data_IF_076301957574
#
_entry.id   IF_076301957574
#
_cell.length_a   1.000
_cell.length_b   1.000
_cell.length_c   1.000
_cell.angle_alpha   90.00
_cell.angle_beta   90.00
_cell.angle_gamma   90.00
#
_symmetry.space_group_name_H-M   'P 1'
#
loop_
_entity.id
_entity.type
_entity.pdbx_description
1 polymer ?
#
# COMPACT_ATOMS: atom_id res chain seq x y z
N UNK A 1 -18.95 20.96 1.62
CA UNK A 1 -19.96 19.85 1.77
C UNK A 1 -20.12 19.43 3.22
N UNK A 2 -21.00 19.42 4.58
CA UNK A 2 -20.87 18.77 5.64
C UNK A 2 -19.80 17.47 5.46
N UNK A 3 -18.68 17.67 6.91
CA UNK A 3 -17.75 16.59 6.99
C UNK A 3 -19.21 15.45 7.60
N UNK A 4 -19.51 13.73 7.01
CA UNK A 4 -20.03 13.24 7.57
C UNK A 4 -19.38 13.35 9.35
N UNK A 5 -20.53 12.90 10.54
CA UNK A 5 -20.00 13.05 11.73
C UNK A 5 -19.66 11.47 11.86
N UNK A 6 -18.65 11.33 11.81
CA UNK A 6 -17.93 9.63 12.53
C UNK A 6 -18.06 9.66 13.96
N UNK A 7 -19.09 8.76 14.32
CA UNK A 7 -18.77 7.98 15.80
C UNK A 7 -17.90 7.16 16.15
N UNK A 8 -17.05 7.68 17.24
CA UNK A 8 -15.56 7.21 17.95
C UNK A 8 -16.26 5.77 18.72
N UNK A 9 -15.54 5.12 18.98
CA UNK A 9 -15.65 3.57 19.86
C UNK A 9 -14.89 3.46 20.35
N UNK A 10 -14.21 3.26 21.65
CA UNK A 10 -13.34 2.19 22.28
C UNK A 10 -13.67 0.98 23.13
N UNK A 11 -12.97 -0.19 22.58
CA UNK A 11 -13.18 -1.33 23.05
C UNK A 11 -12.36 -2.09 24.42
N UNK A 12 -12.54 -2.58 25.47
CA UNK A 12 -11.11 -3.45 26.12
C UNK A 12 -11.60 -4.63 26.61
N UNK A 13 -10.71 -5.32 26.31
CA UNK A 13 -10.77 -6.52 26.69
C UNK A 13 -9.35 -7.49 27.38
N UNK A 14 -9.69 -9.00 27.28
CA UNK A 14 -7.87 -9.81 27.37
C UNK A 14 -8.37 -10.69 25.70
N UNK A 15 -7.46 -10.78 25.51
CA UNK A 15 -6.91 -11.71 24.35
C UNK A 15 -7.26 -13.04 24.37
N UNK A 16 -8.52 -13.79 24.04
CA UNK A 16 -8.82 -15.51 24.13
C UNK A 16 -8.00 -16.05 22.85
N UNK A 17 -8.37 -16.83 22.66
CA UNK A 17 -7.15 -17.87 22.00
C UNK A 17 -6.81 -17.12 20.54
N UNK A 18 -7.72 -16.47 19.29
CA UNK A 18 -7.32 -16.02 18.67
C UNK A 18 -7.38 -14.31 19.00
N UNK A 19 -6.98 -13.23 18.43
CA UNK A 19 -7.24 -11.90 18.67
C UNK A 19 -8.54 -11.51 17.95
N UNK A 20 -8.36 -11.86 16.37
CA UNK A 20 -9.38 -11.40 15.52
C UNK A 20 -10.77 -11.56 15.57
N UNK A 21 -11.18 -12.78 16.51
CA UNK A 21 -11.98 -13.75 16.94
C UNK A 21 -12.84 -13.09 18.58
N UNK A 22 -12.02 -12.54 18.80
CA UNK A 22 -11.71 -11.73 20.31
C UNK A 22 -12.56 -10.42 20.06
N UNK A 23 -11.68 -9.93 19.28
CA UNK A 23 -12.18 -8.48 18.93
C UNK A 23 -13.41 -8.77 18.29
N UNK A 24 -13.86 -9.35 17.65
CA UNK A 24 -15.55 -9.87 16.86
C UNK A 24 -16.47 -9.90 17.87
N UNK A 25 -16.22 -10.91 18.45
CA UNK A 25 -16.96 -11.24 20.07
C UNK A 25 -17.59 -10.25 20.70
N UNK A 26 -15.79 -8.96 20.85
CA UNK A 26 -16.93 -7.83 21.66
C UNK A 26 -17.16 -6.73 20.86
N UNK A 27 -17.63 -6.97 19.71
CA UNK A 27 -18.76 -5.81 18.82
C UNK A 27 -17.24 -5.61 17.73
N UNK A 28 -16.44 -5.47 17.34
CA UNK A 28 -15.52 -4.63 16.86
C UNK A 28 -15.61 -5.15 15.25
N UNK A 29 -16.19 -4.49 14.21
CA UNK A 29 -15.75 -4.71 13.35
C UNK A 29 -15.10 -5.15 12.27
N UNK A 30 -15.36 -6.84 11.51
CA UNK A 30 -14.38 -7.37 10.76
C UNK A 30 -12.95 -6.77 10.02
N UNK A 31 -13.57 -6.17 9.77
CA UNK A 31 -12.28 -5.08 8.93
C UNK A 31 -11.10 -4.45 9.85
N UNK A 32 -11.69 -3.78 11.29
CA UNK A 32 -11.07 -2.91 12.10
C UNK A 32 -10.35 -4.23 13.01
N UNK A 33 -11.16 -5.42 12.83
CA UNK A 33 -9.93 -6.56 13.99
C UNK A 33 -9.05 -7.07 12.67
N UNK A 34 -9.14 -7.15 11.52
CA UNK A 34 -7.99 -7.54 10.60
C UNK A 34 -7.03 -6.20 10.68
N UNK A 35 -7.58 -4.73 10.90
CA UNK A 35 -6.60 -3.78 10.68
C UNK A 35 -5.97 -3.98 11.66
N UNK A 36 -6.14 -4.27 13.08
CA UNK A 36 -5.40 -4.36 14.15
C UNK A 36 -4.65 -4.83 14.38
N UNK A 37 -5.07 -6.43 13.51
CA UNK A 37 -3.99 -7.58 14.02
C UNK A 37 -2.83 -6.76 13.07
N UNK A 38 -3.05 -6.52 12.20
CA UNK A 38 -1.92 -6.32 11.08
C UNK A 38 -1.47 -4.93 11.51
N UNK A 39 -1.72 -3.99 12.02
CA UNK A 39 -0.89 -3.09 13.31
C UNK A 39 0.21 -3.44 14.10
N UNK A 40 -0.34 -4.62 14.94
CA UNK A 40 0.30 -5.37 15.58
C UNK A 40 1.23 -5.99 15.01
N UNK A 41 1.36 -7.17 14.13
CA UNK A 41 2.02 -7.94 13.76
C UNK A 41 2.86 -6.60 12.48
N UNK A 42 2.69 -6.00 11.97
CA UNK A 42 3.75 -5.14 11.03
C UNK A 42 4.15 -3.78 11.50
N UNK A 43 4.04 -4.09 12.87
CA UNK A 43 5.00 -3.27 14.10
C UNK A 43 5.97 -2.76 13.59
N UNK A 44 7.02 -1.51 13.33
CA UNK A 44 8.01 -1.55 12.98
C UNK A 44 9.22 -1.30 13.62
N UNK A 45 9.07 -1.05 14.77
CA UNK A 45 10.23 -1.38 15.97
C UNK A 45 9.90 -3.13 16.26
N UNK A 46 8.59 -3.23 16.80
CA UNK A 46 8.64 -4.99 18.13
C UNK A 46 7.50 -5.25 17.12
N UNK A 47 7.66 -6.11 16.05
CA UNK A 47 6.34 -6.96 15.52
C UNK A 47 5.72 -8.02 17.23
N UNK A 48 4.32 -7.67 17.26
CA UNK A 48 3.71 -8.32 18.28
C UNK A 48 2.50 -8.97 17.86
N UNK A 49 3.20 -10.54 18.45
CA UNK A 49 1.23 -11.44 18.12
C UNK A 49 0.85 -11.53 19.06
N UNK A 50 -0.33 -10.71 19.28
CA UNK A 50 -1.47 -10.72 20.40
C UNK A 50 -1.28 -12.22 20.98
N UNK A 51 -1.19 -12.52 21.97
CA UNK A 51 -0.87 -13.74 23.46
C UNK A 51 -2.29 -13.65 24.19
N UNK A 52 -2.32 -15.43 24.48
CA UNK A 52 -3.77 -15.34 25.12
C UNK A 52 -3.82 -14.73 26.61
N UNK A 53 -4.57 -13.94 27.09
CA UNK A 53 -4.41 -13.11 28.25
C UNK A 53 -4.16 -11.75 28.30
N UNK A 54 -3.91 -11.39 26.93
CA UNK A 54 -2.53 -10.27 27.06
C UNK A 54 -4.52 -8.92 26.80
N UNK A 55 -4.50 -7.61 28.17
CA UNK A 55 -4.96 -7.15 27.74
C UNK A 55 -4.94 -6.09 25.89
N UNK A 56 -6.05 -5.81 26.00
CA UNK A 56 -6.14 -4.85 24.87
C UNK A 56 -7.01 -4.03 24.80
N UNK A 57 -6.78 -2.43 24.04
CA UNK A 57 -7.75 -1.16 24.09
C UNK A 57 -7.77 -1.02 22.21
N UNK A 58 -8.91 -1.24 22.10
CA UNK A 58 -8.97 -0.80 20.49
C UNK A 58 -10.39 0.23 19.96
N UNK A 59 -9.22 1.36 19.57
CA UNK A 59 -10.47 2.79 19.09
C UNK A 59 -10.78 2.28 17.71
N UNK A 60 -11.70 2.73 17.19
CA UNK A 60 -12.04 3.16 15.89
C UNK A 60 -13.09 4.02 15.82
N UNK A 61 -13.09 4.39 14.44
CA UNK A 61 -14.35 5.24 13.93
C UNK A 61 -15.74 4.69 12.86
N UNK A 62 -16.81 4.79 13.31
CA UNK A 62 -17.69 4.81 12.17
C UNK A 62 -18.35 5.89 11.27
N UNK A 63 -18.85 5.32 10.07
CA UNK A 63 -19.81 6.48 9.52
C UNK A 63 -21.00 6.67 9.38
N UNK A 64 -21.63 7.42 9.63
CA UNK A 64 -23.18 7.33 9.77
C UNK A 64 -23.54 6.32 8.40
N UNK A 65 -24.59 5.79 8.46
CA UNK A 65 -24.82 4.74 7.39
C UNK A 65 -25.97 4.29 7.52
N UNK A 66 -27.10 4.25 6.50
CA UNK A 66 -28.84 4.25 6.55
C UNK A 66 -28.89 2.67 5.63
N UNK A 67 -29.40 2.16 6.67
CA UNK A 67 -29.85 0.66 6.44
C UNK A 67 -29.21 -0.58 6.60
N UNK A 68 -29.42 -1.59 6.18
CA UNK A 68 -28.96 -3.35 6.57
C UNK A 68 -27.81 -3.33 6.63
N UNK A 69 -27.16 -2.12 5.43
CA UNK A 69 -25.29 -2.81 5.40
C UNK A 69 -24.44 -2.23 6.79
N UNK A 70 -23.44 -2.95 6.95
CA UNK A 70 -22.84 -2.78 7.96
C UNK A 70 -21.81 -1.23 7.86
N UNK A 71 -22.28 -0.18 8.79
CA UNK A 71 -21.59 0.82 8.48
C UNK A 71 -19.84 0.81 8.56
N UNK A 72 -19.33 1.92 7.19
CA UNK A 72 -18.00 1.64 7.29
C UNK A 72 -17.02 2.04 8.37
N UNK A 73 -15.97 1.20 8.55
CA UNK A 73 -15.82 1.69 10.16
C UNK A 73 -13.94 1.66 9.51
N UNK A 74 -12.72 2.22 10.80
CA UNK A 74 -11.58 2.62 10.34
C UNK A 74 -10.70 2.19 12.02
N UNK A 75 -9.70 1.51 11.84
CA UNK A 75 -9.27 1.58 13.03
C UNK A 75 -8.61 3.00 13.26
N UNK A 76 -8.45 3.16 14.86
CA UNK A 76 -7.92 4.74 15.10
C UNK A 76 -6.36 4.40 15.32
N UNK A 77 -6.64 2.80 16.48
CA UNK A 77 -5.53 2.45 17.27
C UNK A 77 -5.84 1.30 17.94
N UNK A 78 -4.73 0.68 18.32
CA UNK A 78 -4.58 -0.60 18.84
C UNK A 78 -3.48 -0.42 20.08
N UNK A 79 -3.55 -1.03 20.96
CA UNK A 79 -2.79 -1.02 22.37
C UNK A 79 -3.26 -2.37 22.81
N UNK A 80 -1.95 -2.92 22.79
CA UNK A 80 -2.12 -4.70 23.76
C UNK A 80 -0.88 -3.99 24.93
N UNK A 81 -1.25 -5.07 26.48
CA UNK A 81 -0.45 -5.42 27.31
C UNK A 81 -0.19 -6.75 27.49
N UNK A 82 0.96 -7.31 27.61
CA UNK A 82 1.17 -8.60 28.26
C UNK A 82 2.30 -8.21 28.97
N UNK A 83 2.25 -8.91 30.57
CA UNK A 83 2.73 -9.00 31.26
C UNK A 83 3.70 -7.27 31.66
N UNK A 84 2.96 -6.40 31.59
CA UNK A 84 3.57 -5.11 31.90
C UNK A 84 4.00 -4.43 30.67
N UNK A 85 4.19 -5.10 29.41
CA UNK A 85 4.53 -4.93 28.27
C UNK A 85 3.61 -3.94 27.19
N UNK A 86 3.54 -2.75 27.65
CA UNK A 86 1.98 -1.84 26.65
C UNK A 86 2.70 -2.06 25.38
N UNK A 87 2.21 -2.02 24.35
CA UNK A 87 2.82 -1.68 22.82
C UNK A 87 1.13 -0.94 22.44
N UNK A 88 1.64 0.32 21.67
CA UNK A 88 0.59 1.10 20.92
C UNK A 88 0.98 1.28 19.61
N UNK A 89 -0.19 1.10 18.41
CA UNK A 89 -0.19 1.35 17.58
C UNK A 89 -1.10 2.49 16.78
N UNK A 90 -1.07 3.25 16.12
CA UNK A 90 -1.82 4.16 15.62
C UNK A 90 -1.91 4.43 14.26
N UNK A 91 -3.00 4.62 13.80
CA UNK A 91 -3.73 4.89 12.35
C UNK A 91 -2.93 6.39 12.03
N UNK A 92 -2.29 6.46 11.31
CA UNK A 92 -1.91 7.83 10.77
C UNK A 92 -1.42 8.24 8.69
N UNK A 93 -2.74 8.76 8.34
CA UNK A 93 -2.62 9.44 6.94
C UNK A 93 -0.76 9.67 6.67
N UNK A 94 -0.62 9.56 5.61
CA UNK A 94 0.77 9.60 4.87
C UNK A 94 0.29 9.75 3.05
N UNK A 95 0.74 10.83 2.74
CA UNK A 95 0.62 10.68 1.50
C UNK A 95 -0.91 11.23 1.34
N UNK A 96 -1.37 11.56 0.27
CA UNK A 96 -3.06 11.96 -0.07
C UNK A 96 -4.11 10.81 -0.01
N UNK A 97 -3.77 9.64 -0.24
CA UNK A 97 -4.45 8.67 0.28
C UNK A 97 -3.93 6.82 0.45
N UNK A 98 -2.62 7.25 0.94
CA UNK A 98 -2.24 5.89 1.94
C UNK A 98 -1.71 6.32 3.05
N UNK A 99 -2.04 4.96 4.47
CA UNK A 99 -2.00 5.30 5.28
C UNK A 99 -1.35 4.29 6.32
N UNK A 100 -0.69 5.22 7.39
CA UNK A 100 0.80 4.25 8.24
C UNK A 100 -0.22 3.45 9.32
N UNK A 101 0.36 2.67 9.94
CA UNK A 101 0.34 2.11 11.40
C UNK A 101 1.27 2.85 11.95
N UNK A 102 1.67 3.26 12.94
CA UNK A 102 2.63 4.48 13.42
C UNK A 102 2.80 3.87 14.92
N UNK A 103 3.54 3.99 15.36
CA UNK A 103 4.46 3.88 16.66
C UNK A 103 4.39 5.07 17.42
N UNK A 104 4.77 5.21 19.22
CA UNK A 104 5.03 6.65 19.73
C UNK A 104 5.98 7.22 19.32
N UNK A 105 7.40 6.07 19.05
CA UNK A 105 8.27 6.50 18.31
C UNK A 105 8.96 7.28 17.15
N UNK A 106 7.64 7.01 16.46
CA UNK A 106 7.81 7.65 15.00
C UNK A 106 8.24 6.48 14.20
N UNK A 107 8.44 5.73 14.36
CA UNK A 107 8.22 4.43 13.02
C UNK A 107 7.01 3.92 13.09
N UNK A 108 7.17 3.36 11.70
CA UNK A 108 5.65 2.64 11.09
C UNK A 108 6.07 2.24 10.17
N UNK A 109 4.98 1.49 9.69
CA UNK A 109 4.93 0.35 8.45
C UNK A 109 3.21 0.90 7.95
N UNK A 110 3.57 1.35 6.43
CA UNK A 110 2.66 1.45 5.82
C UNK A 110 2.15 0.11 5.12
N UNK A 111 0.86 -0.54 5.03
CA UNK A 111 1.03 -1.70 4.60
C UNK A 111 0.01 -1.13 2.70
N UNK A 112 0.87 -0.61 1.97
CA UNK A 112 0.55 -0.35 0.63
C UNK A 112 -0.53 -1.22 -0.39
N UNK A 113 -1.67 -0.82 -0.42
CA UNK A 113 -2.32 -1.61 -1.15
C UNK A 113 -2.53 -1.08 -2.73
N UNK A 114 -1.42 -1.29 -3.69
CA UNK A 114 -1.83 -0.53 -5.02
C UNK A 114 -3.12 -1.06 -5.85
N UNK A 115 -3.79 -0.51 -6.45
CA UNK A 115 -4.40 -0.73 -7.46
C UNK A 115 -3.67 -1.58 -8.75
N UNK A 116 -4.81 -1.87 -9.59
CA UNK A 116 -4.10 -2.52 -10.65
C UNK A 116 -4.14 -1.58 -11.51
N UNK A 117 -2.89 -1.09 -12.28
CA UNK A 117 -2.28 -0.09 -13.34
C UNK A 117 -3.06 -0.72 -14.48
N UNK A 118 -3.49 -1.57 -14.90
CA UNK A 118 -3.74 -2.14 -16.19
C UNK A 118 -4.98 -2.61 -15.92
N UNK A 119 -6.15 -2.36 -15.66
CA UNK A 119 -7.42 -3.53 -15.43
C UNK A 119 -7.95 -4.03 -16.47
N UNK A 120 -8.06 -5.55 -16.26
CA UNK A 120 -8.23 -6.85 -16.84
C UNK A 120 -7.10 -7.27 -18.01
N UNK A 121 -6.13 -6.17 -17.83
CA UNK A 121 -4.87 -7.33 -18.24
C UNK A 121 -4.22 -8.31 -17.58
N UNK A 122 -3.48 -9.90 -18.69
CA UNK A 122 -3.25 -11.01 -17.76
C UNK A 122 -1.75 -10.57 -17.88
N UNK A 123 -1.49 -11.64 -16.76
CA UNK A 123 0.11 -11.22 -16.08
C UNK A 123 0.45 -12.26 -17.59
N UNK A 124 1.13 -11.89 -17.77
CA UNK A 124 2.07 -12.95 -19.01
C UNK A 124 3.51 -13.58 -18.70
N UNK A 125 4.38 -13.20 -17.48
CA UNK A 125 5.27 -13.03 -16.82
C UNK A 125 4.89 -12.39 -15.51
N UNK A 126 5.48 -13.79 -14.44
CA UNK A 126 5.48 -12.84 -13.10
C UNK A 126 6.77 -12.88 -12.57
N UNK A 127 6.81 -12.35 -11.43
CA UNK A 127 7.98 -12.12 -10.63
C UNK A 127 8.56 -13.68 -10.17
N UNK A 128 10.11 -13.70 -10.54
CA UNK A 128 10.96 -15.06 -10.38
C UNK A 128 11.64 -15.42 -11.03
N UNK A 129 12.14 -16.07 -11.21
CA UNK A 129 13.26 -17.10 -12.38
C UNK A 129 12.60 -17.66 -13.33
N UNK A 130 12.77 -17.43 -14.54
CA UNK A 130 12.13 -17.98 -15.98
C UNK A 130 13.09 -17.87 -16.60
N UNK A 131 13.23 -18.48 -17.67
CA UNK A 131 14.09 -18.00 -19.11
C UNK A 131 13.55 -16.95 -19.81
N UNK A 132 14.85 -16.11 -20.36
CA UNK A 132 14.29 -14.92 -20.93
C UNK A 132 13.89 -14.81 -22.34
N UNK A 133 13.25 -14.81 -22.42
CA UNK A 133 12.23 -15.38 -24.09
C UNK A 133 13.17 -14.46 -25.16
N UNK A 134 14.03 -13.28 -24.92
CA UNK A 134 15.00 -12.83 -26.13
C UNK A 134 15.82 -13.67 -26.02
N UNK A 135 16.38 -13.68 -25.06
CA UNK A 135 17.86 -14.08 -24.61
C UNK A 135 18.11 -15.54 -24.03
N UNK A 136 17.36 -16.13 -24.08
CA UNK A 136 17.11 -17.47 -23.93
C UNK A 136 18.11 -18.29 -23.09
N UNK A 137 17.94 -17.54 -21.83
CA UNK A 137 18.98 -18.15 -20.25
C UNK A 137 18.36 -17.86 -19.15
N UNK A 138 18.22 -18.59 -18.02
CA UNK A 138 18.33 -17.76 -16.93
C UNK A 138 17.83 -16.61 -16.25
N UNK A 139 17.16 -16.22 -16.20
CA UNK A 139 16.91 -14.61 -15.74
C UNK A 139 16.00 -14.50 -14.42
N UNK A 140 16.08 -13.44 -13.92
CA UNK A 140 15.42 -13.04 -12.85
C UNK A 140 14.82 -12.17 -12.80
N UNK A 141 12.95 -12.25 -12.60
CA UNK A 141 12.46 -11.15 -13.29
C UNK A 141 12.18 -9.55 -12.12
N UNK A 142 12.28 -8.72 -11.97
CA UNK A 142 11.91 -8.10 -11.00
C UNK A 142 11.14 -7.05 -11.41
N UNK A 143 10.05 -7.78 -11.67
CA UNK A 143 8.79 -7.18 -12.24
C UNK A 143 7.51 -8.23 -12.65
N UNK A 144 6.76 -7.32 -12.91
CA UNK A 144 5.77 -8.49 -14.12
C UNK A 144 5.43 -7.95 -15.50
N UNK A 145 4.95 -8.84 -16.69
CA UNK A 145 4.46 -8.55 -17.29
C UNK A 145 3.13 -8.60 -17.53
N UNK A 146 2.37 -7.89 -17.72
CA UNK A 146 0.93 -7.46 -17.95
C UNK A 146 0.76 -7.15 -19.59
N UNK A 147 0.05 -8.38 -19.94
CA UNK A 147 -0.18 -8.13 -21.26
C UNK A 147 -1.47 -7.62 -21.74
N UNK A 148 -1.34 -6.44 -22.89
CA UNK A 148 -2.81 -5.90 -22.92
C UNK A 148 -2.90 -5.22 -24.50
N UNK A 149 -3.76 -4.69 -25.46
CA UNK A 149 -3.73 -4.44 -26.38
C UNK A 149 -2.83 -3.16 -26.75
N UNK A 150 -2.01 -2.57 -27.64
CA UNK A 150 -1.04 -1.74 -27.62
C UNK A 150 -2.40 -0.39 -27.23
N UNK A 151 -1.60 0.87 -26.87
CA UNK A 151 -2.71 1.97 -26.61
C UNK A 151 -3.97 1.67 -25.29
N UNK A 152 -3.30 0.78 -24.47
CA UNK A 152 -4.51 0.32 -23.78
C UNK A 152 -3.59 1.53 -22.76
N UNK A 153 -5.01 1.96 -21.87
CA UNK A 153 -4.32 3.32 -20.70
C UNK A 153 -3.65 2.51 -19.77
N UNK A 154 -2.64 3.22 -19.14
CA UNK A 154 -2.54 2.70 -18.00
C UNK A 154 -2.34 3.78 -16.79
N UNK A 155 -2.61 3.37 -15.49
CA UNK A 155 -3.48 4.13 -14.62
C UNK A 155 -2.14 4.54 -13.12
N UNK A 156 -2.21 5.20 -12.39
CA UNK A 156 -1.27 5.67 -10.91
C UNK A 156 -1.68 4.83 -10.16
N UNK A 157 -1.44 3.35 -9.61
CA UNK A 157 -1.73 2.37 -8.57
C UNK A 157 -2.35 3.28 -7.71
N UNK A 158 -1.67 4.39 -7.28
CA UNK A 158 -1.90 5.48 -6.34
C UNK A 158 -1.33 6.69 -6.33
N UNK A 159 -1.66 7.61 -5.21
CA UNK A 159 -1.28 9.16 -5.89
C UNK A 159 0.26 9.43 -5.41
N UNK A 160 0.54 10.27 -6.44
CA UNK A 160 2.14 10.29 -6.41
C UNK A 160 3.08 11.35 -7.05
N UNK A 161 4.51 11.76 -7.30
CA UNK A 161 4.90 12.61 -8.02
C UNK A 161 5.87 11.46 -8.97
N UNK A 162 5.70 11.66 -10.27
CA UNK A 162 6.84 11.49 -11.34
C UNK A 162 7.95 12.38 -10.96
N UNK A 163 8.72 10.68 -11.05
CA UNK A 163 10.72 10.96 -11.01
C UNK A 163 10.96 10.14 -12.19
N UNK A 164 10.83 10.19 -12.68
CA UNK A 164 11.44 9.81 -14.13
C UNK A 164 10.34 9.74 -15.83
N UNK A 165 10.31 10.38 -16.50
CA UNK A 165 9.52 10.31 -18.03
C UNK A 165 10.31 10.51 -18.87
N UNK A 166 11.02 8.94 -19.60
CA UNK A 166 11.28 9.28 -21.19
C UNK A 166 12.30 8.31 -21.45
N UNK A 167 13.32 7.99 -22.53
CA UNK A 167 13.61 6.77 -22.81
C UNK A 167 14.77 6.24 -21.76
N UNK A 168 14.75 5.01 -21.70
CA UNK A 168 15.64 4.08 -20.61
C UNK A 168 16.49 3.30 -21.05
N UNK A 169 17.37 2.94 -21.96
CA UNK A 169 17.41 1.39 -22.51
C UNK A 169 16.61 0.21 -22.61
N UNK A 170 16.66 -0.36 -22.26
CA UNK A 170 15.91 -1.63 -22.82
C UNK A 170 14.36 -1.78 -21.97
N UNK A 171 13.90 -0.76 -21.21
CA UNK A 171 12.27 -0.36 -21.00
C UNK A 171 11.76 0.19 -21.92
N UNK A 172 12.86 0.77 -23.07
CA UNK A 172 11.78 1.58 -24.08
C UNK A 172 11.58 2.97 -23.49
N UNK A 173 10.58 3.44 -23.42
CA UNK A 173 9.95 4.32 -22.75
C UNK A 173 9.38 4.50 -21.39
N UNK A 174 10.22 4.72 -20.47
CA UNK A 174 9.71 4.74 -18.94
C UNK A 174 9.10 5.77 -18.58
N UNK A 175 8.27 5.34 -17.43
CA UNK A 175 7.39 6.05 -15.86
C UNK A 175 8.19 5.65 -15.14
N UNK A 176 8.15 6.03 -14.35
CA UNK A 176 8.62 6.20 -12.73
C UNK A 176 7.61 7.27 -11.79
N UNK A 177 6.61 6.43 -10.83
CA UNK A 177 6.27 8.21 -9.80
C UNK A 177 6.70 7.13 -8.66
N UNK A 178 6.89 8.35 -8.05
CA UNK A 178 7.29 7.72 -6.27
C UNK A 178 5.89 8.51 -5.52
N UNK A 179 5.68 7.65 -4.74
CA UNK A 179 3.94 8.01 -3.73
C UNK A 179 4.52 8.35 -2.71
N UNK A 180 4.46 7.79 -1.66
CA UNK A 180 5.42 7.76 -0.48
C UNK A 180 7.09 7.73 -0.69
N UNK A 181 7.80 8.27 0.61
CA UNK A 181 8.97 8.48 0.69
C UNK A 181 9.71 7.66 -0.24
N UNK A 182 9.42 5.93 0.58
CA UNK A 182 10.12 5.17 -0.44
C UNK A 182 9.59 4.33 -1.28
N UNK A 183 7.99 4.28 -1.80
CA UNK A 183 7.32 3.33 -2.36
C UNK A 183 7.45 4.28 -4.29
N UNK A 184 7.90 3.46 -4.99
CA UNK A 184 8.16 4.11 -6.09
C UNK A 184 7.29 2.70 -7.14
N UNK A 185 6.71 3.47 -8.41
CA UNK A 185 6.04 2.55 -9.13
C UNK A 185 6.65 2.64 -10.43
N UNK A 186 7.05 1.78 -11.61
CA UNK A 186 7.73 2.16 -12.82
C UNK A 186 6.76 1.56 -13.96
N UNK A 187 7.13 1.64 -15.21
CA UNK A 187 6.22 1.54 -16.06
C UNK A 187 6.89 1.52 -17.19
N UNK A 188 7.39 0.36 -17.71
CA UNK A 188 8.03 0.13 -19.05
C UNK A 188 7.25 -0.26 -20.25
N UNK A 189 7.94 -0.56 -21.38
CA UNK A 189 7.39 -0.40 -22.67
C UNK A 189 6.46 0.26 -23.57
N UNK A 190 6.58 1.35 -22.64
CA UNK A 190 5.38 2.45 -22.82
C UNK A 190 4.87 2.22 -24.24
N UNK A 191 4.22 2.98 -25.01
CA UNK A 191 3.97 3.67 -26.51
C UNK A 191 4.16 4.69 -26.53
N UNK A 192 3.62 5.62 -25.36
CA UNK A 192 3.93 6.91 -25.10
C UNK A 192 3.18 7.22 -23.34
N UNK A 193 3.99 8.29 -23.11
CA UNK A 193 3.27 9.18 -21.58
C UNK A 193 2.74 10.16 -21.74
N UNK A 194 1.21 9.97 -20.63
CA UNK A 194 0.49 10.66 -21.29
C UNK A 194 0.69 12.25 -21.39
N UNK A 195 -0.09 12.99 -21.73
CA UNK A 195 0.37 14.70 -22.14
C UNK A 195 0.29 15.06 -20.86
N UNK A 196 1.54 16.07 -20.48
CA UNK A 196 1.47 17.21 -19.66
C UNK A 196 2.57 16.32 -19.03
N UNK A 197 2.53 14.54 -18.79
CA UNK A 197 3.50 14.47 -17.07
C UNK A 197 4.82 14.01 -18.01
N UNK A 198 6.01 14.89 -17.07
CA UNK A 198 7.02 15.06 -17.22
C UNK A 198 7.94 14.95 -15.71
N UNK A 199 8.68 15.14 -14.84
CA UNK A 199 9.61 15.24 -14.09
C UNK A 199 9.10 15.66 -13.12
N UNK A 200 8.80 15.45 -11.66
CA UNK A 200 8.05 16.40 -11.00
C UNK A 200 6.74 16.98 -11.33
N UNK A 201 5.97 16.38 -11.71
CA UNK A 201 4.54 16.27 -12.22
C UNK A 201 4.51 15.31 -11.26
N UNK A 202 2.87 16.36 -10.16
CA UNK A 202 2.27 15.35 -9.59
C UNK A 202 0.82 14.30 -10.05
N UNK A 203 0.57 13.30 -9.80
CA UNK A 203 -0.24 12.63 -10.58
C UNK A 203 -1.74 12.02 -9.12
N UNK A 204 -2.97 11.90 -9.85
CA UNK A 204 -3.93 11.09 -8.53
C UNK A 204 -3.56 9.99 -9.15
N UNK A 205 -4.34 9.19 -7.79
CA UNK A 205 -4.39 7.90 -7.86
C UNK A 205 -5.59 7.11 -9.22
N UNK A 206 -5.42 6.30 -9.82
CA UNK A 206 -6.56 6.50 -10.98
C UNK A 206 -6.21 6.60 -12.20
N UNK A 207 -5.55 8.23 -12.04
CA UNK A 207 -5.09 9.17 -13.50
C UNK A 207 -4.40 8.28 -13.94
N UNK A 208 -4.63 8.36 -15.68
CA UNK A 208 -4.34 8.01 -16.91
C UNK A 208 -3.00 8.58 -16.88
N UNK A 209 -1.60 7.53 -16.87
CA UNK A 209 -0.42 8.21 -17.20
C UNK A 209 0.44 7.64 -18.34
N UNK A 210 0.57 6.69 -18.91
CA UNK A 210 0.85 6.08 -20.14
C UNK A 210 -0.23 5.30 -20.74
N UNK A 211 0.39 4.49 -21.85
CA UNK A 211 0.23 3.80 -22.51
C UNK A 211 0.59 2.71 -23.05
N UNK A 212 0.09 1.03 -23.08
CA UNK A 212 0.72 0.16 -23.14
C UNK A 212 1.58 0.03 -24.64
N UNK A 213 2.87 -0.36 -24.48
CA UNK A 213 3.28 -0.54 -26.17
C UNK A 213 4.32 -1.73 -26.17
N UNK A 214 5.00 -1.59 -26.84
CA UNK A 214 6.42 -2.27 -26.63
C UNK A 214 7.24 -1.37 -27.44
N UNK A 215 7.96 -0.62 -26.94
CA UNK A 215 9.34 0.25 -26.63
C UNK A 215 10.14 -0.56 -26.15
N UNK A 216 11.69 -0.89 -26.78
CA UNK A 216 13.04 -1.23 -25.74
C UNK A 216 12.54 -2.37 -26.46
N UNK A 217 13.47 -3.38 -25.46
CA UNK A 217 13.14 -4.90 -25.64
C UNK A 217 12.00 -5.46 -25.20
N UNK A 218 11.26 -5.40 -25.83
CA UNK A 218 10.13 -6.37 -25.96
C UNK A 218 9.61 -6.64 -27.40
N UNK A 219 8.76 -8.16 -27.14
CA UNK A 219 8.22 -9.08 -28.17
C UNK A 219 7.39 -8.73 -28.38
N UNK A 220 6.71 -8.30 -27.73
CA UNK A 220 4.87 -7.62 -28.52
C UNK A 220 3.95 -6.88 -27.09
N UNK A 221 3.07 -6.29 -27.82
CA UNK A 221 2.37 -5.41 -26.54
C UNK A 221 2.30 -5.94 -25.39
N UNK A 222 2.70 -5.34 -23.98
CA UNK A 222 2.60 -5.54 -22.83
C UNK A 222 3.42 -3.97 -22.10
N UNK A 223 2.56 -4.16 -20.38
CA UNK A 223 3.22 -3.66 -19.56
C UNK A 223 4.33 -4.05 -18.46
N UNK A 224 5.94 -3.74 -19.29
CA UNK A 224 6.13 -4.06 -17.60
C UNK A 224 6.22 -3.22 -16.52
N UNK A 225 5.57 -4.02 -15.49
CA UNK A 225 5.67 -3.12 -14.01
C UNK A 225 6.41 -3.83 -12.98
N UNK A 226 6.56 -2.48 -12.15
CA UNK A 226 8.03 -3.08 -11.35
C UNK A 226 7.38 -2.04 -9.69
N UNK A 227 7.64 -2.27 -8.81
CA UNK A 227 7.06 -1.94 -7.75
C UNK A 227 8.68 -1.98 -6.46
N UNK A 228 9.23 -0.57 -6.19
CA UNK A 228 10.12 -0.50 -5.58
C UNK A 228 10.01 0.21 -3.97
N UNK A 229 10.32 -0.77 -2.95
CA UNK A 229 10.12 -0.25 -1.67
C UNK A 229 11.72 -0.32 -1.37
N UNK A 230 12.12 1.20 -0.85
CA UNK A 230 13.37 1.70 -0.45
C UNK A 230 14.56 1.03 -1.35
N UNK A 231 14.51 1.54 -2.39
CA UNK A 231 15.31 1.30 -3.24
C UNK A 231 15.66 -0.35 -4.08
N UNK A 232 14.90 -1.07 -3.23
CA UNK A 232 15.01 -2.37 -3.79
C UNK A 232 13.58 -2.91 -4.51
N UNK A 233 13.22 -3.48 -5.85
CA UNK A 233 12.32 -4.06 -6.28
C UNK A 233 12.11 -5.20 -5.29
N UNK A 234 10.47 -5.14 -5.59
CA UNK A 234 9.72 -6.38 -4.74
C UNK A 234 8.44 -6.86 -5.47
N UNK A 235 8.10 -7.42 -5.22
CA UNK A 235 7.08 -8.68 -6.10
C UNK A 235 5.64 -7.73 -6.03
N UNK A 236 5.44 -7.41 -7.38
CA UNK A 236 4.15 -6.58 -7.22
C UNK A 236 3.00 -7.06 -7.48
N UNK A 237 3.02 -8.51 -7.30
CA UNK A 237 1.45 -9.15 -6.83
C UNK A 237 0.96 -9.46 -5.19
N UNK A 238 2.41 -9.05 -4.80
CA UNK A 238 1.79 -9.38 -3.23
C UNK A 238 0.34 -7.56 -3.03
N UNK A 239 -0.45 -8.47 -2.22
CA UNK A 239 -1.66 -8.23 -1.49
C UNK A 239 -1.45 -6.80 -1.17
N UNK A 240 -0.37 -6.97 -0.11
CA UNK A 240 -0.09 -5.66 0.65
C UNK A 240 1.10 -5.73 0.80
N UNK A 241 1.79 -4.52 0.44
CA UNK A 241 3.40 -4.12 0.28
C UNK A 241 3.88 -3.71 1.47
N UNK A 242 4.49 -3.90 2.34
CA UNK A 242 5.33 -3.64 3.56
C UNK A 242 6.04 -2.51 3.37
N UNK A 243 6.00 -0.94 3.70
CA UNK A 243 7.05 0.31 3.25
C UNK A 243 7.14 0.82 4.30
N UNK A 244 8.41 0.67 5.31
CA UNK A 244 8.53 1.27 6.04
C UNK A 244 8.44 2.76 6.09
N UNK A 245 7.96 3.53 7.76
CA UNK A 245 7.43 5.26 7.71
C UNK A 245 8.28 5.69 8.78
N UNK A 246 8.78 6.77 8.58
CA UNK A 246 9.56 7.27 9.58
C UNK A 246 8.72 8.60 9.65
N UNK A 247 8.16 8.86 11.19
CA UNK A 247 7.43 10.27 10.94
C UNK A 247 8.98 10.78 11.99
N UNK A 248 9.14 11.72 11.29
CA UNK A 248 10.56 12.95 11.84
C UNK A 248 10.22 14.72 11.64
N UNK A 249 10.50 15.55 12.31
CA UNK A 249 9.96 16.93 12.33
C UNK A 249 8.86 17.11 12.68
N UNK A 250 8.62 17.89 11.81
CA UNK A 250 7.16 18.39 12.30
C UNK A 250 5.99 17.25 12.10
N UNK A 251 5.80 16.46 11.54
CA UNK A 251 5.36 15.03 11.36
C UNK A 251 5.00 14.38 12.56
N UNK A 252 6.00 14.18 13.02
CA UNK A 252 5.94 13.60 13.93
C UNK A 252 5.45 14.26 15.40
N UNK A 253 5.81 15.78 15.54
CA UNK A 253 5.42 16.58 16.40
C UNK A 253 3.74 16.70 16.23
N UNK A 254 2.82 16.56 14.94
CA UNK A 254 1.90 16.70 14.51
C UNK A 254 0.85 15.11 15.30
N UNK A 255 1.80 14.56 14.87
CA UNK A 255 1.50 12.57 15.71
C UNK A 255 1.00 13.11 16.73
N UNK A 256 1.96 13.23 17.49
CA UNK A 256 1.66 13.60 18.80
C UNK A 256 0.67 14.25 20.19
N UNK A 257 0.69 15.06 18.58
CA UNK A 257 -0.53 15.87 19.66
C UNK A 257 -1.85 15.55 19.41
N UNK A 258 -1.86 14.14 18.33
CA UNK A 258 -3.44 13.42 17.97
C UNK A 258 -3.38 12.42 18.31
N UNK A 259 -2.42 11.54 19.34
CA UNK A 259 -2.07 10.50 19.69
C UNK A 259 -2.61 10.40 21.03
#
# INVERSE_FOLDING_TARGET
AQVPQMTLHAVTGHVGRNFQSTLHAAGVPAKVAEEAHKALVYAADLPVRPAAGAWFHVVFETAPHAGAARAPAALRSVTLDFKGRRRSVYRYPVGQDMTAFVEPNGLGMLLAHLADPVPRAHVTSAWGWRIHPILDRPEFHEGIDMAAPMGTPIRAPASGTVVFAGEHGNYGILLKIRHISRLVTAYGHLERIAGGLHDGTYVKKGQVVGYVGSSGLSTGPHLYYEVWVDGRRVNPAQKDIAVPVHLGGARFRKFLSVG
#
